data_IF_482808196017
#
_entry.id   IF_482808196017
#
_cell.length_a   1.000
_cell.length_b   1.000
_cell.length_c   1.000
_cell.angle_alpha   90.00
_cell.angle_beta   90.00
_cell.angle_gamma   90.00
#
_symmetry.space_group_name_H-M   'P 1'
#
loop_
_entity.id
_entity.type
_entity.pdbx_description
1 polymer ?
#
# COMPACT_ATOMS: atom_id res chain seq x y z
N UNK A 1 6.88 -31.49 0.45
CA UNK A 1 6.70 -30.77 -0.68
C UNK A 1 5.99 -29.98 -0.67
N UNK A 2 6.42 -28.92 -0.25
CA UNK A 2 5.67 -27.75 -0.15
C UNK A 2 5.41 -26.76 -1.56
N UNK A 3 4.52 -26.75 -2.12
CA UNK A 3 3.82 -26.12 -3.18
C UNK A 3 4.45 -24.50 -3.37
N UNK A 4 5.85 -24.48 -4.28
CA UNK A 4 6.12 -22.93 -4.40
C UNK A 4 5.53 -22.30 -5.52
N UNK A 5 4.29 -22.33 -4.60
CA UNK A 5 2.95 -21.61 -5.41
C UNK A 5 3.69 -19.74 -5.60
N UNK A 6 4.63 -20.14 -7.30
CA UNK A 6 5.21 -18.51 -7.48
C UNK A 6 4.16 -17.73 -7.68
N UNK A 7 4.15 -16.37 -6.77
CA UNK A 7 3.03 -15.26 -6.91
C UNK A 7 2.77 -14.78 -7.93
N UNK A 8 1.53 -15.29 -8.40
CA UNK A 8 0.58 -14.49 -9.43
C UNK A 8 1.37 -12.93 -10.34
N UNK A 9 2.17 -12.29 -9.03
CA UNK A 9 2.92 -10.63 -10.15
C UNK A 9 3.75 -10.62 -10.47
N UNK A 10 4.44 -11.87 -9.99
CA UNK A 10 5.68 -12.22 -10.93
C UNK A 10 5.49 -13.13 -12.29
N UNK A 11 4.51 -13.47 -12.39
CA UNK A 11 4.41 -14.12 -14.04
C UNK A 11 3.85 -13.08 -15.03
N UNK A 12 3.34 -11.78 -14.52
CA UNK A 12 2.79 -10.46 -15.63
C UNK A 12 4.31 -10.15 -15.57
N UNK A 13 5.06 -9.96 -14.92
CA UNK A 13 5.99 -9.09 -14.57
C UNK A 13 7.21 -9.99 -16.14
N UNK A 14 7.10 -11.18 -15.91
CA UNK A 14 8.50 -12.16 -17.06
C UNK A 14 7.33 -12.01 -18.34
N UNK A 15 6.03 -11.67 -18.54
CA UNK A 15 5.24 -11.56 -19.76
C UNK A 15 5.57 -10.28 -20.52
N UNK A 16 5.83 -9.20 -19.72
CA UNK A 16 5.89 -7.73 -20.10
C UNK A 16 7.44 -7.57 -20.46
N UNK A 17 8.62 -7.96 -19.91
CA UNK A 17 9.75 -8.48 -20.53
C UNK A 17 9.62 -9.12 -21.71
N UNK A 18 9.42 -10.09 -21.96
CA UNK A 18 9.18 -11.05 -23.23
C UNK A 18 8.81 -10.21 -24.06
N UNK A 19 7.34 -9.54 -24.32
CA UNK A 19 7.23 -8.91 -25.02
C UNK A 19 7.84 -7.65 -25.37
N UNK A 20 8.96 -6.92 -24.54
CA UNK A 20 9.62 -5.82 -25.06
C UNK A 20 11.13 -6.54 -26.12
N UNK A 21 11.39 -7.75 -25.40
CA UNK A 21 12.57 -7.84 -26.13
C UNK A 21 12.39 -8.17 -27.76
N UNK A 22 10.93 -8.51 -28.05
CA UNK A 22 10.71 -9.42 -29.32
C UNK A 22 11.03 -8.29 -30.82
N UNK A 23 11.16 -7.03 -30.56
CA UNK A 23 11.63 -5.98 -31.28
C UNK A 23 13.43 -6.11 -31.73
N UNK A 24 13.96 -6.41 -30.40
CA UNK A 24 15.76 -6.58 -30.65
C UNK A 24 15.94 -7.67 -31.35
N UNK A 25 15.39 -9.01 -31.32
CA UNK A 25 15.33 -10.43 -32.56
C UNK A 25 15.63 -10.23 -33.60
N UNK A 26 14.64 -9.33 -34.42
CA UNK A 26 14.64 -9.08 -35.72
C UNK A 26 15.75 -8.21 -36.16
N UNK A 27 16.68 -6.99 -35.37
CA UNK A 27 17.90 -6.80 -35.24
C UNK A 27 19.16 -7.59 -35.20
N UNK A 28 19.28 -8.24 -33.84
CA UNK A 28 20.19 -8.92 -33.83
C UNK A 28 20.58 -10.01 -35.01
N UNK A 29 19.20 -10.38 -35.06
CA UNK A 29 19.47 -11.05 -36.40
C UNK A 29 19.71 -11.00 -38.05
N UNK A 30 19.55 -9.71 -38.24
CA UNK A 30 20.10 -8.97 -39.38
C UNK A 30 21.59 -8.82 -39.11
N UNK A 31 21.75 -8.11 -37.83
CA UNK A 31 23.21 -7.74 -37.72
C UNK A 31 24.28 -9.32 -37.81
N UNK A 32 23.95 -10.36 -37.21
CA UNK A 32 24.58 -11.79 -37.50
C UNK A 32 24.40 -12.05 -38.93
N UNK A 33 22.95 -11.63 -40.05
CA UNK A 33 23.00 -12.20 -41.25
C UNK A 33 24.52 -10.88 -42.00
N UNK A 34 24.40 -9.75 -41.32
CA UNK A 34 25.59 -9.00 -41.69
C UNK A 34 26.80 -9.44 -41.49
N UNK A 35 27.13 -9.40 -40.35
CA UNK A 35 28.62 -10.25 -39.91
C UNK A 35 29.08 -10.75 -40.81
N UNK A 36 28.01 -12.40 -40.67
CA UNK A 36 28.58 -13.20 -41.41
C UNK A 36 28.74 -12.93 -42.87
N UNK A 37 27.79 -12.21 -43.67
CA UNK A 37 28.16 -11.87 -45.04
C UNK A 37 29.36 -11.34 -45.07
N UNK A 38 29.81 -10.32 -44.64
CA UNK A 38 31.38 -9.77 -43.94
C UNK A 38 32.18 -10.59 -44.01
N UNK A 39 32.70 -11.64 -43.02
CA UNK A 39 33.21 -12.63 -42.66
C UNK A 39 33.22 -13.40 -43.58
N UNK A 40 32.00 -14.10 -44.62
CA UNK A 40 32.40 -15.17 -45.60
C UNK A 40 32.71 -14.20 -46.88
N UNK A 41 33.05 -13.01 -47.02
CA UNK A 41 33.43 -11.78 -47.88
C UNK A 41 35.05 -12.16 -47.78
N UNK A 42 35.45 -12.09 -46.81
CA UNK A 42 36.92 -11.51 -46.00
C UNK A 42 37.69 -12.87 -46.43
N UNK A 43 37.06 -14.26 -45.87
CA UNK A 43 37.22 -15.63 -45.92
C UNK A 43 37.90 -16.37 -47.24
N UNK A 44 38.50 -15.19 -48.09
CA UNK A 44 38.64 -16.11 -49.31
C UNK A 44 40.25 -16.58 -48.73
N UNK A 45 40.42 -17.96 -48.14
CA UNK A 45 41.66 -18.61 -48.45
C UNK A 45 41.19 -19.76 -49.43
N UNK A 46 41.63 -19.72 -50.85
CA UNK A 46 41.91 -21.21 -51.42
C UNK A 46 41.25 -20.72 -52.47
N UNK A 47 42.02 -20.50 -53.48
CA UNK A 47 42.22 -21.26 -55.37
C UNK A 47 41.06 -21.51 -55.78
N UNK A 48 40.58 -19.79 -56.82
CA UNK A 48 39.91 -19.81 -58.09
C UNK A 48 41.33 -19.38 -59.20
N UNK A 49 42.46 -19.97 -59.10
CA UNK A 49 43.46 -19.80 -59.99
C UNK A 49 42.97 -20.64 -61.19
N UNK A 50 42.83 -22.02 -60.96
CA UNK A 50 42.90 -22.81 -62.09
C UNK A 50 41.57 -23.18 -62.42
N UNK A 51 40.13 -22.77 -61.93
CA UNK A 51 39.11 -23.22 -62.50
C UNK A 51 38.46 -22.19 -62.41
N UNK A 52 37.94 -21.52 -64.35
CA UNK A 52 37.21 -20.58 -64.00
C UNK A 52 36.09 -19.76 -63.65
N UNK A 53 35.54 -19.24 -63.30
CA UNK A 53 34.57 -18.71 -62.52
C UNK A 53 33.53 -19.03 -62.28
N UNK A 54 32.72 -20.26 -62.84
CA UNK A 54 31.57 -21.56 -62.69
C UNK A 54 32.17 -22.21 -61.40
N UNK A 55 33.43 -22.60 -61.65
CA UNK A 55 34.05 -23.92 -60.84
C UNK A 55 33.79 -23.50 -59.43
N UNK A 56 34.60 -22.29 -59.24
CA UNK A 56 34.73 -21.99 -57.81
C UNK A 56 33.36 -21.31 -56.76
N UNK A 57 32.43 -20.90 -57.48
CA UNK A 57 30.77 -20.47 -57.51
C UNK A 57 30.44 -21.92 -56.69
N UNK A 58 30.43 -22.96 -57.27
CA UNK A 58 29.86 -24.15 -57.21
C UNK A 58 30.65 -24.63 -56.03
N UNK A 59 31.23 -25.18 -55.53
CA UNK A 59 32.50 -25.59 -54.79
C UNK A 59 31.98 -24.63 -53.37
N UNK A 60 31.87 -23.63 -53.76
CA UNK A 60 31.44 -22.22 -52.39
C UNK A 60 30.43 -22.65 -52.00
N UNK A 61 29.40 -22.91 -52.91
CA UNK A 61 27.62 -23.10 -52.74
C UNK A 61 27.47 -24.52 -51.72
N UNK A 62 28.11 -25.02 -52.37
CA UNK A 62 28.29 -26.65 -51.81
C UNK A 62 28.68 -26.91 -50.22
N UNK A 63 29.99 -26.26 -49.87
CA UNK A 63 30.46 -26.05 -48.40
C UNK A 63 29.56 -25.17 -47.64
N UNK A 64 28.78 -24.65 -48.27
CA UNK A 64 28.05 -23.52 -47.34
C UNK A 64 26.62 -24.00 -47.10
N UNK A 65 26.13 -24.92 -47.75
CA UNK A 65 24.62 -25.79 -47.70
C UNK A 65 24.91 -26.17 -46.34
N UNK A 66 25.91 -27.06 -46.13
CA UNK A 66 25.73 -27.78 -44.56
C UNK A 66 25.96 -27.27 -43.18
N UNK A 67 26.72 -26.44 -43.49
CA UNK A 67 27.36 -25.87 -41.99
C UNK A 67 27.10 -24.62 -41.63
N UNK A 68 26.00 -23.91 -42.41
CA UNK A 68 25.88 -22.82 -42.70
C UNK A 68 24.34 -22.81 -41.53
N UNK A 69 23.77 -23.88 -41.98
CA UNK A 69 22.12 -24.10 -40.89
C UNK A 69 22.73 -24.66 -39.89
N UNK A 70 23.88 -25.10 -39.90
CA UNK A 70 23.90 -26.05 -38.11
C UNK A 70 24.75 -24.56 -37.16
N UNK A 71 25.41 -23.63 -37.79
CA UNK A 71 25.89 -22.42 -36.83
C UNK A 71 24.91 -21.33 -37.00
N UNK A 72 23.63 -21.16 -37.45
CA UNK A 72 22.70 -20.68 -37.56
C UNK A 72 22.03 -21.33 -36.59
N UNK A 73 21.54 -22.24 -36.11
CA UNK A 73 20.87 -22.95 -35.47
C UNK A 73 21.21 -23.16 -34.10
N UNK A 74 22.52 -23.26 -34.05
CA UNK A 74 23.82 -23.17 -32.60
C UNK A 74 23.92 -21.55 -31.88
N UNK A 75 23.98 -20.61 -33.34
CA UNK A 75 23.72 -18.97 -32.65
C UNK A 75 22.18 -18.89 -31.70
N UNK A 76 21.27 -19.05 -32.86
CA UNK A 76 19.93 -19.40 -31.74
C UNK A 76 19.70 -19.67 -30.87
N UNK A 77 19.87 -21.33 -30.85
CA UNK A 77 20.40 -22.21 -29.79
C UNK A 77 21.27 -21.13 -28.42
N UNK A 78 21.94 -20.64 -28.81
CA UNK A 78 23.30 -19.92 -27.78
C UNK A 78 21.92 -18.49 -26.92
N UNK A 79 21.60 -17.79 -27.97
CA UNK A 79 20.52 -16.95 -27.70
C UNK A 79 19.43 -17.28 -26.76
N UNK A 80 18.92 -18.60 -26.82
CA UNK A 80 18.04 -18.99 -26.28
C UNK A 80 18.72 -19.35 -24.85
N UNK A 81 19.70 -19.88 -24.64
CA UNK A 81 20.50 -20.63 -23.52
C UNK A 81 21.05 -19.62 -22.65
N UNK A 82 21.40 -18.30 -23.22
CA UNK A 82 21.65 -16.99 -23.06
C UNK A 82 20.90 -16.49 -22.56
N UNK A 83 19.24 -16.22 -23.01
CA UNK A 83 18.47 -15.33 -22.32
C UNK A 83 17.40 -16.66 -21.01
N UNK A 84 17.36 -18.00 -20.84
CA UNK A 84 17.05 -18.41 -19.94
C UNK A 84 18.07 -17.90 -18.79
N UNK A 85 19.54 -18.39 -19.27
CA UNK A 85 20.45 -18.00 -17.90
C UNK A 85 20.44 -16.58 -17.66
N UNK A 86 20.22 -15.51 -18.48
CA UNK A 86 20.12 -14.29 -17.91
C UNK A 86 18.54 -14.01 -17.30
N UNK A 87 17.32 -14.62 -17.31
CA UNK A 87 16.39 -14.97 -16.34
C UNK A 87 16.69 -15.85 -15.13
N UNK A 88 17.37 -16.57 -14.90
CA UNK A 88 17.64 -17.67 -14.06
C UNK A 88 18.33 -16.81 -12.82
N UNK A 89 19.54 -15.84 -13.60
CA UNK A 89 20.15 -15.23 -12.92
C UNK A 89 19.86 -14.01 -12.18
N UNK A 90 18.56 -13.28 -12.62
CA UNK A 90 17.63 -12.45 -12.34
C UNK A 90 17.03 -12.60 -11.17
N UNK A 91 16.13 -14.02 -10.56
CA UNK A 91 15.93 -14.02 -9.61
C UNK A 91 16.04 -13.75 -8.02
N UNK A 92 17.69 -14.32 -7.85
CA UNK A 92 18.06 -13.92 -6.35
C UNK A 92 17.47 -12.63 -5.61
N UNK A 93 18.07 -11.81 -6.35
CA UNK A 93 17.94 -10.19 -6.27
C UNK A 93 16.45 -9.53 -5.98
N UNK A 94 15.29 -9.80 -7.16
CA UNK A 94 14.31 -9.48 -6.63
C UNK A 94 13.50 -9.73 -5.63
N UNK A 95 13.54 -11.37 -5.39
CA UNK A 95 12.66 -11.81 -4.38
C UNK A 95 13.12 -11.45 -2.71
N UNK A 96 14.77 -11.26 -3.00
CA UNK A 96 14.88 -10.21 -1.59
C UNK A 96 14.25 -8.84 -1.44
N UNK A 97 14.60 -8.07 -2.53
CA UNK A 97 13.48 -7.06 -2.32
C UNK A 97 12.24 -7.04 -2.10
N UNK A 98 11.49 -7.91 -3.03
CA UNK A 98 10.12 -8.24 -2.75
C UNK A 98 9.88 -8.46 -0.87
N UNK A 99 10.89 -9.53 -0.73
CA UNK A 99 10.11 -9.95 0.89
C UNK A 99 10.23 -8.95 1.64
N UNK A 100 11.67 -8.09 1.83
CA UNK A 100 12.06 -6.57 2.28
C UNK A 100 10.70 -5.83 2.30
N UNK A 101 10.34 -5.65 1.23
CA UNK A 101 8.63 -5.01 0.42
C UNK A 101 7.51 -5.26 1.80
N UNK A 102 7.58 -6.68 1.59
CA UNK A 102 6.58 -7.02 2.21
C UNK A 102 6.40 -7.43 3.58
N UNK A 103 7.57 -7.62 4.21
CA UNK A 103 8.31 -7.23 5.71
C UNK A 103 7.72 -5.78 6.43
N UNK A 104 8.55 -4.61 5.34
CA UNK A 104 8.56 -3.56 6.25
C UNK A 104 7.12 -2.64 5.87
N UNK A 105 6.02 -3.20 4.93
CA UNK A 105 4.91 -2.68 4.68
C UNK A 105 4.08 -3.70 5.68
N UNK A 106 4.23 -4.49 6.29
CA UNK A 106 4.09 -5.49 7.42
C UNK A 106 3.88 -5.13 9.14
N UNK A 107 5.49 -4.66 9.22
CA UNK A 107 5.50 -4.38 10.31
C UNK A 107 5.18 -2.85 10.25
N UNK A 108 4.88 -1.94 9.38
CA UNK A 108 4.44 -0.60 9.01
C UNK A 108 2.94 -0.49 9.47
N UNK A 109 2.45 -1.40 9.20
CA UNK A 109 1.05 -1.54 9.20
C UNK A 109 0.63 -1.59 11.19
N UNK A 110 1.43 -2.90 11.48
CA UNK A 110 1.77 -3.17 12.90
C UNK A 110 1.61 -2.01 13.76
N UNK A 111 3.17 -1.30 13.51
CA UNK A 111 3.27 -0.51 14.48
C UNK A 111 2.44 0.83 14.16
N UNK A 112 2.06 1.25 13.06
CA UNK A 112 1.05 2.48 12.45
C UNK A 112 -0.54 2.23 12.95
N UNK A 113 -0.65 1.05 13.59
CA UNK A 113 -1.94 0.58 14.11
C UNK A 113 -1.91 0.29 15.62
N UNK A 114 -1.06 0.17 16.09
CA UNK A 114 -1.06 0.13 17.58
C UNK A 114 -0.66 1.72 18.31
N UNK A 115 0.31 2.86 17.25
CA UNK A 115 0.08 3.69 17.64
C UNK A 115 -0.50 4.63 17.62
N UNK A 116 -1.54 4.70 16.24
CA UNK A 116 -2.59 5.03 16.16
C UNK A 116 -3.60 4.60 17.19
N UNK A 117 -3.93 3.38 17.34
CA UNK A 117 -5.04 3.00 18.56
C UNK A 117 -4.64 3.43 20.04
N UNK A 118 -3.23 3.78 20.34
CA UNK A 118 -2.67 4.01 21.48
C UNK A 118 -3.16 5.41 21.89
N UNK A 119 -2.82 6.75 20.79
CA UNK A 119 -2.80 7.57 20.90
C UNK A 119 -4.12 8.53 20.79
N UNK A 120 -5.12 7.70 19.98
CA UNK A 120 -6.33 7.94 19.67
C UNK A 120 -7.32 7.64 20.81
N UNK A 121 -7.18 6.63 21.35
CA UNK A 121 -7.76 6.08 22.81
C UNK A 121 -7.08 6.94 23.58
N UNK A 122 -6.07 7.80 24.02
CA UNK A 122 -5.43 8.30 25.49
C UNK A 122 -6.12 9.84 24.78
N UNK A 123 -5.99 10.42 23.58
CA UNK A 123 -6.84 11.85 23.70
C UNK A 123 -8.66 11.36 23.68
N UNK A 124 -9.15 10.89 23.14
CA UNK A 124 -10.20 10.12 23.03
C UNK A 124 -10.91 10.41 24.73
N UNK A 125 -10.46 9.86 25.73
CA UNK A 125 -10.69 9.66 26.92
C UNK A 125 -10.46 10.35 27.67
N UNK A 126 -9.11 11.60 27.41
CA UNK A 126 -8.73 12.70 28.27
C UNK A 126 -10.04 14.07 27.79
N UNK A 127 -10.86 14.21 26.33
CA UNK A 127 -11.55 14.90 26.03
C UNK A 127 -12.65 14.12 26.23
N UNK A 128 -12.82 13.62 26.28
CA UNK A 128 -14.31 12.86 27.07
C UNK A 128 -14.55 12.83 28.28
N UNK A 129 -13.10 13.24 29.01
CA UNK A 129 -13.50 13.50 30.77
C UNK A 129 -14.13 14.43 30.76
N UNK A 130 -13.13 15.39 30.13
CA UNK A 130 -13.07 16.89 30.03
C UNK A 130 -14.07 17.61 29.81
N UNK A 131 -15.09 17.24 29.06
CA UNK A 131 -16.15 17.25 28.28
C UNK A 131 -17.94 16.67 29.07
N UNK A 132 -17.14 15.57 29.75
CA UNK A 132 -18.14 14.95 30.63
C UNK A 132 -18.17 15.73 31.81
N UNK A 133 -16.90 16.28 32.92
CA UNK A 133 -17.25 17.37 33.18
C UNK A 133 -17.80 18.55 33.56
N UNK A 134 -16.94 18.79 32.17
CA UNK A 134 -17.70 20.43 32.16
C UNK A 134 -19.10 20.87 32.06
N UNK A 135 -19.84 20.08 31.07
CA UNK A 135 -21.37 19.43 30.81
C UNK A 135 -21.80 19.09 32.03
N UNK A 136 -21.66 18.14 33.11
CA UNK A 136 -22.23 17.75 34.18
C UNK A 136 -22.20 18.80 34.98
N UNK A 137 -21.24 20.07 34.87
CA UNK A 137 -21.54 20.83 36.10
C UNK A 137 -21.94 22.37 35.73
N UNK A 138 -22.37 22.60 33.88
CA UNK A 138 -22.75 23.62 33.82
C UNK A 138 -24.52 23.04 33.68
N UNK A 139 -24.98 22.09 33.62
CA UNK A 139 -26.59 21.43 33.53
C UNK A 139 -26.64 21.41 35.18
N UNK A 140 -25.71 20.65 36.11
CA UNK A 140 -25.72 20.54 37.66
C UNK A 140 -26.54 22.16 38.31
N UNK A 141 -25.44 22.49 37.76
CA UNK A 141 -25.75 24.32 38.38
C UNK A 141 -27.10 25.02 37.84
N UNK A 142 -27.40 24.33 36.65
CA UNK A 142 -28.73 25.27 36.26
C UNK A 142 -29.39 24.75 36.73
N UNK A 143 -29.82 23.23 36.63
CA UNK A 143 -30.56 22.98 37.36
C UNK A 143 -31.01 23.41 39.01
N UNK A 144 -29.99 23.19 39.45
CA UNK A 144 -29.69 23.98 41.17
C UNK A 144 -30.40 25.20 41.10
N UNK A 145 -29.74 26.13 40.27
CA UNK A 145 -30.36 27.28 40.04
C UNK A 145 -31.92 27.72 39.93
N UNK A 146 -32.56 26.44 39.00
CA UNK A 146 -34.25 26.71 38.62
C UNK A 146 -35.04 26.12 39.65
N UNK A 147 -34.10 25.36 40.67
CA UNK A 147 -34.89 24.62 41.53
C UNK A 147 -34.64 25.47 42.91
N UNK A 148 -34.17 26.37 42.81
CA UNK A 148 -33.88 27.55 43.91
C UNK A 148 -34.86 28.29 43.78
N UNK A 149 -34.95 29.41 42.42
CA UNK A 149 -35.75 29.87 41.70
C UNK A 149 -37.23 29.31 41.67
N UNK A 150 -37.55 28.07 41.59
CA UNK A 150 -38.57 28.01 41.84
C UNK A 150 -39.06 27.68 43.24
N UNK A 151 -38.43 27.55 44.08
CA UNK A 151 -38.81 27.91 45.62
C UNK A 151 -38.90 28.90 46.17
N UNK A 152 -37.75 29.66 45.98
CA UNK A 152 -38.11 31.67 46.29
C UNK A 152 -39.22 31.92 45.64
N UNK A 153 -39.79 31.17 44.38
CA UNK A 153 -41.15 32.08 43.32
C UNK A 153 -42.25 31.54 44.71
N UNK A 154 -41.97 30.21 44.91
CA UNK A 154 -43.68 29.79 46.11
C UNK A 154 -43.30 30.25 47.40
N UNK A 155 -42.22 30.63 47.85
CA UNK A 155 -42.33 31.00 48.97
C UNK A 155 -43.17 32.63 49.10
N UNK A 156 -42.09 33.22 47.77
CA UNK A 156 -43.08 34.64 47.49
C UNK A 156 -44.81 34.66 47.56
N UNK A 157 -44.84 33.75 46.74
CA UNK A 157 -46.72 33.59 46.79
C UNK A 157 -47.29 33.71 47.73
N UNK A 158 -46.71 32.62 49.02
CA UNK A 158 -47.06 32.78 50.72
C UNK A 158 -47.06 33.68 51.27
N UNK A 159 -46.15 34.36 50.76
CA UNK A 159 -46.10 35.59 51.92
C UNK A 159 -46.65 37.24 51.55
N UNK A 160 -47.01 36.92 49.82
CA UNK A 160 -48.24 38.06 49.13
C UNK A 160 -49.26 37.49 49.70
N UNK A 161 -49.54 36.24 49.81
CA UNK A 161 -51.26 35.67 50.32
C UNK A 161 -51.22 36.68 51.69
N UNK A 162 -50.33 35.86 52.44
CA UNK A 162 -50.27 36.66 54.09
C UNK A 162 -50.64 38.27 54.53
N UNK A 163 -50.11 38.89 52.94
CA UNK A 163 -49.95 40.00 53.26
C UNK A 163 -51.16 40.83 52.99
N UNK A 164 -52.38 39.82 52.24
CA UNK A 164 -53.25 40.23 51.93
C UNK A 164 -54.53 39.50 52.48
N UNK A 165 -54.04 38.73 53.43
CA UNK A 165 -54.96 38.33 54.78
C UNK A 165 -54.68 39.23 55.97
N UNK A 166 -53.76 39.96 56.00
CA UNK A 166 -53.34 40.86 57.26
C UNK A 166 -53.20 40.13 58.33
N UNK A 167 -52.61 38.40 58.40
CA UNK A 167 -52.04 37.75 59.11
C UNK A 167 -50.25 37.81 58.59
N UNK A 168 -49.42 37.77 60.31
CA UNK A 168 -47.79 37.71 60.18
C UNK A 168 -47.62 36.98 59.11
N UNK A 169 -46.77 37.17 59.01
CA UNK A 169 -46.06 35.51 58.23
C UNK A 169 -44.47 35.56 58.98
N UNK A 170 -44.73 34.37 59.31
CA UNK A 170 -43.34 33.65 60.40
C UNK A 170 -42.62 32.63 59.49
N UNK A 171 -43.09 32.31 58.33
CA UNK A 171 -42.10 31.24 58.10
C UNK A 171 -40.74 31.83 57.01
N UNK A 172 -39.74 31.12 57.65
CA UNK A 172 -37.98 31.94 56.81
C UNK A 172 -37.95 31.60 55.48
N UNK A 173 -37.06 32.38 54.73
CA UNK A 173 -36.54 32.20 53.63
C UNK A 173 -36.31 31.07 53.69
N UNK A 174 -36.35 30.62 52.31
CA UNK A 174 -35.75 29.01 51.93
C UNK A 174 -34.01 29.37 52.16
N UNK A 175 -33.46 28.89 52.08
CA UNK A 175 -32.07 28.44 52.50
C UNK A 175 -31.49 28.10 51.03
N UNK A 176 -30.21 29.06 50.49
CA UNK A 176 -29.58 28.52 49.62
C UNK A 176 -28.96 27.25 49.36
N UNK A 177 -28.82 26.19 51.02
CA UNK A 177 -28.25 25.11 51.06
C UNK A 177 -29.80 24.15 50.92
N UNK A 178 -30.86 24.23 51.28
CA UNK A 178 -32.14 23.59 50.95
C UNK A 178 -32.23 22.72 49.14
N UNK A 179 -31.12 23.53 48.40
CA UNK A 179 -31.46 23.11 47.35
C UNK A 179 -30.62 21.78 46.81
N UNK A 180 -29.27 21.66 47.26
CA UNK A 180 -29.02 20.51 47.44
C UNK A 180 -29.53 19.26 47.66
N UNK A 181 -30.10 18.88 48.84
CA UNK A 181 -30.77 17.72 49.34
C UNK A 181 -32.48 18.18 49.04
N UNK A 182 -32.64 17.08 48.25
CA UNK A 182 -33.49 16.39 47.64
C UNK A 182 -33.46 15.59 45.96
N UNK A 183 -33.05 14.17 46.49
CA UNK A 183 -34.04 13.03 45.58
C UNK A 183 -33.07 12.53 44.70
N UNK A 184 -31.82 12.16 44.81
CA UNK A 184 -31.01 11.28 44.16
C UNK A 184 -30.41 9.93 45.07
N UNK A 185 -31.34 9.88 45.99
CA UNK A 185 -31.08 8.60 46.83
C UNK A 185 -32.09 7.38 46.01
N UNK A 186 -32.34 7.45 44.71
CA UNK A 186 -33.24 5.94 44.51
C UNK A 186 -32.54 5.33 43.50
N UNK A 187 -32.34 4.05 43.63
CA UNK A 187 -32.18 3.02 42.67
C UNK A 187 -30.52 3.51 42.10
#
# INVERSE_FOLDING_TARGET
MADEEIPQDDREDMLSILRNLRPYYFWILMAQVAIWGVVVFLSEEGNCADAGYSGCAVTMGLKMSGLVPLMLLASVLLVDIWRYLMVLLRHPREREIARARNRAKAEGIAEGKAEGIAEGKAEGIVEGIARGKSEGEAIGRSVGANKAHAKWSEWNARRIEHERRGEPFDEPPPSLTDCIDTDDNHR
#
